data_IF_644098517987
#
_entry.id   IF_644098517987
#
_cell.length_a   1.000
_cell.length_b   1.000
_cell.length_c   1.000
_cell.angle_alpha   90.00
_cell.angle_beta   90.00
_cell.angle_gamma   90.00
#
_symmetry.space_group_name_H-M   'P 1'
#
loop_
_entity.id
_entity.type
_entity.pdbx_description
1 polymer ?
#
# COMPACT_ATOMS: atom_id res chain seq x y z
N UNK A 1 22.72 7.66 -5.52
CA UNK A 1 20.79 7.59 -5.57
C UNK A 1 20.90 8.61 -4.31
N UNK A 2 19.73 9.88 -4.53
CA UNK A 2 19.44 10.88 -3.38
C UNK A 2 18.21 10.39 -3.03
N UNK A 3 18.31 10.62 -1.53
CA UNK A 3 17.04 10.27 -1.25
C UNK A 3 16.84 8.49 -0.90
N UNK A 4 18.05 7.47 -0.99
CA UNK A 4 17.93 6.03 -1.41
C UNK A 4 17.56 5.64 0.07
N UNK A 5 17.50 5.92 1.32
CA UNK A 5 16.33 5.30 2.35
C UNK A 5 15.22 5.35 1.86
N UNK A 6 14.36 5.69 1.38
CA UNK A 6 13.04 5.92 1.15
C UNK A 6 12.43 4.60 0.43
N UNK A 7 11.53 4.44 0.83
CA UNK A 7 11.43 2.10 0.46
C UNK A 7 10.95 2.11 -0.52
N UNK A 8 10.53 2.81 -1.74
CA UNK A 8 11.13 2.47 -3.13
C UNK A 8 12.30 2.87 -3.82
N UNK A 9 13.04 3.71 -3.22
CA UNK A 9 14.06 4.15 -3.74
C UNK A 9 15.41 2.77 -3.01
N UNK A 10 15.46 2.44 -1.85
CA UNK A 10 16.13 1.42 -1.57
C UNK A 10 15.76 0.02 -2.62
N UNK A 11 14.76 -0.44 -2.56
CA UNK A 11 14.06 -1.78 -3.14
C UNK A 11 15.10 -1.47 -4.56
N UNK A 12 14.66 -0.37 -5.48
CA UNK A 12 15.87 -0.23 -6.82
C UNK A 12 17.40 -0.05 -6.31
N UNK A 13 17.53 0.49 -5.76
CA UNK A 13 19.15 0.66 -5.36
C UNK A 13 19.52 -0.96 -4.82
N UNK A 14 18.73 -1.76 -4.30
CA UNK A 14 18.97 -3.53 -3.88
C UNK A 14 19.34 -4.35 -5.27
N UNK A 15 18.14 -3.89 -6.42
CA UNK A 15 17.74 -4.99 -7.46
C UNK A 15 19.37 -3.89 -8.60
N UNK A 16 19.05 -3.00 -8.65
CA UNK A 16 20.37 -2.55 -9.71
C UNK A 16 21.44 -3.36 -8.81
N UNK A 17 21.98 -2.91 -7.76
CA UNK A 17 23.28 -3.42 -7.21
C UNK A 17 23.62 -4.87 -7.59
N UNK A 18 22.58 -5.83 -7.29
CA UNK A 18 22.35 -7.23 -7.30
C UNK A 18 22.60 -7.57 -8.59
N UNK A 19 21.99 -6.57 -9.86
CA UNK A 19 21.88 -6.82 -11.08
C UNK A 19 23.77 -6.15 -12.08
N UNK A 20 24.32 -5.79 -10.80
CA UNK A 20 25.87 -5.68 -11.32
C UNK A 20 26.75 -3.93 -11.19
N UNK A 21 24.99 -3.40 -10.67
CA UNK A 21 25.77 -1.72 -11.21
C UNK A 21 26.61 -1.46 -9.51
N UNK A 22 27.11 -0.51 -10.01
CA UNK A 22 27.65 0.24 -8.40
C UNK A 22 26.68 1.32 -8.21
N UNK A 23 26.67 0.93 -7.12
CA UNK A 23 25.54 1.65 -6.83
C UNK A 23 26.44 2.42 -5.27
N UNK A 24 25.63 3.69 -5.10
CA UNK A 24 26.07 4.68 -3.67
C UNK A 24 24.65 5.36 -4.06
N UNK A 25 24.69 5.80 -2.55
CA UNK A 25 23.12 7.07 -2.23
C UNK A 25 23.45 7.96 -0.97
N UNK A 26 22.41 8.50 -0.89
CA UNK A 26 22.61 9.32 0.59
C UNK A 26 21.27 9.91 1.08
N UNK A 27 20.98 9.65 2.54
CA UNK A 27 19.91 10.17 3.11
C UNK A 27 19.60 11.18 3.79
N UNK A 28 18.80 11.92 4.11
CA UNK A 28 18.65 13.05 5.36
C UNK A 28 19.27 11.96 6.76
N UNK A 29 18.32 11.04 6.74
CA UNK A 29 18.61 10.20 8.03
C UNK A 29 18.97 8.50 7.66
N UNK A 30 19.22 8.32 8.64
CA UNK A 30 19.59 6.81 9.10
C UNK A 30 17.57 6.25 9.28
N UNK A 31 17.73 4.94 8.35
CA UNK A 31 16.49 4.68 8.62
C UNK A 31 16.67 2.59 8.85
N UNK A 32 16.20 1.94 9.16
CA UNK A 32 15.90 0.63 8.48
C UNK A 32 16.62 0.15 7.36
N UNK A 33 15.63 0.95 6.46
CA UNK A 33 15.96 1.08 4.87
C UNK A 33 17.76 1.40 4.59
N UNK A 34 18.11 2.03 5.10
CA UNK A 34 19.64 2.73 4.79
C UNK A 34 20.33 1.88 5.06
N UNK A 35 20.37 1.70 6.74
CA UNK A 35 21.23 -0.03 7.72
C UNK A 35 21.22 -1.08 6.56
N UNK A 36 19.88 -1.69 5.69
CA UNK A 36 19.97 -2.57 5.10
C UNK A 36 20.84 -2.53 4.10
N UNK A 37 20.40 -1.62 3.60
CA UNK A 37 21.47 -1.08 1.95
C UNK A 37 23.30 -1.18 2.33
N UNK A 38 23.18 -1.03 3.81
CA UNK A 38 24.62 -0.66 4.02
C UNK A 38 25.25 -2.45 4.00
N UNK A 39 24.66 -3.09 4.66
CA UNK A 39 24.84 -4.60 5.40
C UNK A 39 24.90 -5.39 3.61
N UNK A 40 23.66 -4.80 3.02
CA UNK A 40 24.09 -5.18 1.69
C UNK A 40 24.98 -5.04 1.06
N UNK A 41 26.34 -4.19 1.23
CA UNK A 41 27.62 -3.42 0.75
C UNK A 41 27.18 -2.33 0.16
N UNK A 42 26.29 -1.67 0.15
CA UNK A 42 25.88 -0.37 -0.83
C UNK A 42 25.81 0.80 0.60
N UNK A 43 27.01 1.35 -0.44
CA UNK A 43 27.48 2.66 0.55
C UNK A 43 26.65 3.82 0.50
N UNK A 44 25.82 4.08 2.07
CA UNK A 44 25.06 5.44 2.00
C UNK A 44 25.87 6.27 2.74
N UNK A 45 25.62 7.30 2.61
CA UNK A 45 25.97 8.49 3.22
C UNK A 45 24.71 9.45 4.04
N UNK A 46 25.05 9.89 5.33
CA UNK A 46 23.51 10.47 5.85
C UNK A 46 24.14 12.09 6.05
N UNK A 47 23.04 12.97 5.49
CA UNK A 47 23.05 14.15 5.10
C UNK A 47 23.25 14.04 3.32
N UNK A 48 23.19 15.51 2.87
CA UNK A 48 23.46 15.67 1.51
C UNK A 48 25.19 16.61 0.88
N UNK A 49 26.06 16.21 0.52
CA UNK A 49 26.65 17.56 0.05
C UNK A 49 27.46 17.07 -1.53
N UNK A 50 27.53 17.86 -1.94
CA UNK A 50 28.06 18.08 -3.91
C UNK A 50 28.93 17.09 -3.55
N UNK A 51 29.93 17.08 -2.79
CA UNK A 51 31.35 16.01 -3.01
C UNK A 51 30.78 14.00 -3.06
N UNK A 52 29.37 14.10 -2.34
CA UNK A 52 28.94 12.70 -2.27
C UNK A 52 28.73 11.93 -3.85
N UNK A 53 28.41 12.80 -4.68
CA UNK A 53 28.00 12.19 -5.97
C UNK A 53 29.37 11.50 -6.90
N UNK A 54 30.40 11.75 -6.19
CA UNK A 54 31.71 11.02 -6.73
C UNK A 54 31.65 10.67 -8.32
N UNK A 55 31.94 9.98 -8.65
CA UNK A 55 31.88 10.14 -10.34
C UNK A 55 30.74 9.02 -10.81
N UNK A 56 29.74 9.63 -10.37
CA UNK A 56 28.48 8.91 -10.90
C UNK A 56 27.96 9.21 -12.33
N UNK A 57 27.41 7.86 -13.01
CA UNK A 57 27.33 8.27 -14.31
C UNK A 57 25.74 8.70 -14.71
N UNK A 58 25.28 8.52 -13.54
CA UNK A 58 23.40 8.86 -13.64
C UNK A 58 23.63 8.91 -12.13
N UNK A 59 21.87 9.91 -11.97
CA UNK A 59 21.50 10.09 -11.13
C UNK A 59 20.12 9.96 -10.63
N UNK A 60 19.73 9.44 -9.88
CA UNK A 60 18.34 8.65 -9.70
C UNK A 60 17.64 9.29 -7.97
N UNK A 61 16.74 10.16 -8.83
CA UNK A 61 16.14 10.90 -7.22
C UNK A 61 14.71 10.73 -7.06
N UNK A 62 14.02 11.04 -6.02
CA UNK A 62 12.53 11.06 -6.05
C UNK A 62 12.30 12.22 -5.55
N UNK A 63 10.54 12.45 -5.80
CA UNK A 63 10.18 13.60 -6.17
C UNK A 63 10.19 14.18 -4.84
N UNK A 64 10.33 13.58 -3.75
CA UNK A 64 10.57 14.43 -2.08
C UNK A 64 11.85 15.02 -2.38
N UNK A 65 12.76 14.92 -3.17
CA UNK A 65 13.90 16.12 -3.06
C UNK A 65 13.81 17.22 -4.08
N UNK A 66 14.11 18.18 -2.90
CA UNK A 66 14.17 19.55 -3.52
C UNK A 66 15.29 20.19 -4.64
N UNK A 67 15.03 20.81 -5.36
CA UNK A 67 15.25 21.48 -6.26
C UNK A 67 16.79 22.35 -6.17
N UNK A 68 16.89 22.50 -5.06
CA UNK A 68 17.66 22.83 -3.80
C UNK A 68 19.47 22.37 -3.13
N UNK A 69 18.38 20.58 -3.28
CA UNK A 69 19.82 19.54 -2.98
C UNK A 69 21.03 19.74 -3.38
N UNK A 70 21.99 19.68 -2.55
CA UNK A 70 23.35 20.00 -3.00
C UNK A 70 24.09 19.34 -4.12
N UNK A 71 24.09 17.69 -4.24
CA UNK A 71 23.96 16.55 -4.88
C UNK A 71 23.07 16.60 -6.13
N UNK A 72 22.11 17.48 -6.27
CA UNK A 72 21.13 17.50 -7.70
C UNK A 72 21.60 18.46 -8.22
N UNK A 73 22.24 20.15 -7.41
CA UNK A 73 22.53 20.83 -8.67
C UNK A 73 24.46 20.58 -8.54
N UNK A 74 24.78 19.63 -8.03
CA UNK A 74 26.09 19.33 -9.04
C UNK A 74 26.03 18.27 -9.84
N UNK A 75 25.15 17.65 -9.69
CA UNK A 75 24.94 16.74 -11.21
C UNK A 75 24.32 17.67 -12.04
N UNK A 76 23.64 18.65 -12.14
CA UNK A 76 23.28 19.43 -13.17
C UNK A 76 24.62 20.21 -13.62
N UNK A 77 25.46 20.84 -13.02
CA UNK A 77 26.29 21.46 -13.37
C UNK A 77 27.57 21.03 -14.01
N UNK A 78 27.38 19.33 -13.74
CA UNK A 78 28.47 18.12 -14.28
C UNK A 78 27.76 17.58 -15.39
N UNK A 79 26.69 18.29 -15.63
CA UNK A 79 25.64 17.36 -17.03
C UNK A 79 25.72 15.99 -16.97
N UNK A 80 25.50 15.45 -15.50
CA UNK A 80 25.25 13.59 -15.22
C UNK A 80 23.83 14.02 -15.44
N UNK A 81 23.43 12.87 -15.77
CA UNK A 81 21.60 12.65 -16.07
C UNK A 81 21.01 12.34 -15.13
N UNK A 82 19.57 13.35 -14.71
CA UNK A 82 18.98 12.78 -13.69
C UNK A 82 17.65 12.53 -14.22
N UNK A 83 17.54 11.40 -13.33
CA UNK A 83 16.27 10.76 -13.61
C UNK A 83 15.53 10.29 -12.34
N UNK A 84 14.14 10.23 -12.58
CA UNK A 84 13.14 10.04 -11.72
C UNK A 84 13.16 8.48 -11.04
N UNK A 85 12.65 8.10 -9.80
CA UNK A 85 13.06 6.79 -9.35
C UNK A 85 11.83 6.34 -10.66
N UNK A 86 10.37 6.61 -10.96
CA UNK A 86 9.69 6.11 -11.66
C UNK A 86 10.32 5.26 -13.13
N UNK A 87 11.06 6.56 -13.70
CA UNK A 87 11.70 6.07 -14.65
C UNK A 87 13.41 5.18 -14.62
N UNK A 88 13.48 4.96 -13.52
CA UNK A 88 14.48 3.88 -13.22
C UNK A 88 13.86 2.28 -12.93
N UNK A 89 12.34 2.45 -12.57
CA UNK A 89 12.37 1.56 -12.13
C UNK A 89 11.41 1.14 -13.75
N UNK A 90 11.09 1.76 -14.37
CA UNK A 90 10.61 0.94 -15.26
C UNK A 90 11.59 0.35 -16.41
N UNK A 91 13.24 1.03 -16.72
CA UNK A 91 14.32 0.29 -16.99
C UNK A 91 14.58 -1.00 -16.07
N UNK A 92 14.38 -1.21 -15.24
CA UNK A 92 13.80 -2.16 -14.12
C UNK A 92 13.61 -3.58 -15.25
N UNK A 93 11.88 -3.04 -15.13
CA UNK A 93 10.95 -3.59 -15.82
C UNK A 93 11.26 -4.13 -16.76
N UNK A 94 11.80 -3.43 -17.84
CA UNK A 94 11.91 -3.22 -19.38
C UNK A 94 13.04 -4.67 -19.42
N UNK A 95 13.56 -5.09 -18.46
CA UNK A 95 14.53 -5.83 -18.53
C UNK A 95 14.06 -7.67 -18.55
N UNK A 96 13.04 -7.67 -18.41
CA UNK A 96 12.07 -9.17 -18.79
C UNK A 96 10.42 -9.16 -18.72
N UNK A 97 10.10 -10.34 -18.34
CA UNK A 97 8.38 -10.14 -17.94
C UNK A 97 7.93 -9.35 -17.36
N UNK A 98 6.89 -8.69 -17.06
CA UNK A 98 6.52 -7.52 -16.14
C UNK A 98 4.97 -7.29 -16.00
N UNK A 99 4.90 -7.53 -14.65
CA UNK A 99 3.57 -7.25 -14.01
C UNK A 99 3.57 -6.09 -13.17
N UNK A 100 3.01 -5.24 -13.43
CA UNK A 100 2.77 -3.88 -12.19
C UNK A 100 0.85 -3.91 -11.74
N UNK A 101 1.25 -3.73 -10.22
CA UNK A 101 -0.19 -3.43 -9.81
C UNK A 101 -0.61 -2.39 -9.83
N UNK A 102 -1.79 -1.97 -9.74
CA UNK A 102 -2.01 -0.45 -10.06
C UNK A 102 -3.64 -0.51 -9.51
N UNK A 103 -4.05 1.00 -9.16
CA UNK A 103 -5.73 1.51 -8.48
C UNK A 103 -5.20 1.86 -7.30
N UNK A 104 -6.07 2.36 -6.87
CA UNK A 104 -6.46 3.62 -5.44
C UNK A 104 -5.45 2.69 -4.37
N UNK A 105 -6.05 1.54 -4.17
CA UNK A 105 -6.51 0.72 -3.02
C UNK A 105 -5.76 -0.68 -3.12
N UNK A 106 -4.84 -1.53 -2.30
CA UNK A 106 -4.79 -2.59 -2.60
C UNK A 106 -3.88 -2.79 -3.16
N UNK A 107 -2.97 -2.11 -4.03
CA UNK A 107 -1.54 -2.56 -4.37
C UNK A 107 -0.80 -2.74 -3.86
N UNK A 108 -0.55 -2.76 -2.35
CA UNK A 108 0.78 -3.52 -2.18
C UNK A 108 0.45 -4.93 -1.52
N UNK A 109 -1.14 -4.87 -0.69
CA UNK A 109 -1.17 -5.75 -0.68
C UNK A 109 -1.41 -7.41 -1.69
N UNK A 110 -2.00 -6.72 -2.45
CA UNK A 110 -2.12 -7.37 -4.31
C UNK A 110 -0.70 -7.81 -4.83
N UNK A 111 0.11 -6.99 -4.38
CA UNK A 111 1.50 -7.39 -5.09
C UNK A 111 2.63 -8.14 -3.92
N UNK A 112 1.98 -8.14 -2.99
CA UNK A 112 2.80 -8.66 -1.95
C UNK A 112 2.31 -10.19 -2.49
N UNK A 113 0.61 -10.42 -2.78
CA UNK A 113 -0.17 -11.44 -2.65
C UNK A 113 0.38 -12.16 -4.19
N UNK A 114 0.68 -11.72 -5.30
CA UNK A 114 0.94 -12.07 -6.62
C UNK A 114 2.34 -12.37 -6.55
N UNK A 115 3.43 -11.92 -5.67
CA UNK A 115 5.07 -12.26 -5.30
C UNK A 115 4.83 -14.16 -4.34
N UNK A 116 3.71 -13.89 -3.57
CA UNK A 116 3.98 -15.19 -2.48
C UNK A 116 3.55 -16.38 -3.58
N UNK A 117 2.19 -15.85 -4.04
CA UNK A 117 1.82 -16.97 -5.10
C UNK A 117 2.74 -17.15 -5.93
N UNK A 118 3.45 -16.78 -6.96
CA UNK A 118 4.33 -17.00 -8.02
C UNK A 118 5.36 -17.59 -7.22
N UNK A 119 5.89 -16.97 -6.16
CA UNK A 119 6.96 -18.27 -5.24
C UNK A 119 6.59 -19.79 -5.09
N UNK A 120 5.17 -19.82 -4.46
CA UNK A 120 4.41 -21.01 -4.07
C UNK A 120 4.25 -22.17 -4.97
N UNK A 121 4.13 -21.33 -6.55
CA UNK A 121 4.26 -21.95 -7.52
C UNK A 121 5.82 -22.56 -8.36
N UNK A 122 6.48 -21.92 -7.61
CA UNK A 122 8.16 -22.60 -8.36
C UNK A 122 8.75 -20.97 -9.11
N UNK A 123 8.36 -19.88 -9.14
CA UNK A 123 8.75 -18.52 -9.69
C UNK A 123 9.74 -17.93 -8.34
N UNK A 124 10.80 -17.80 -9.28
CA UNK A 124 11.34 -17.04 -7.95
C UNK A 124 12.01 -15.09 -9.00
N UNK A 125 10.61 -14.48 -8.97
CA UNK A 125 10.28 -12.87 -9.19
C UNK A 125 10.89 -12.09 -8.46
N UNK A 126 12.05 -11.26 -9.66
CA UNK A 126 12.15 -9.51 -8.72
C UNK A 126 10.48 -8.75 -8.54
N UNK A 127 10.22 -8.62 -6.82
CA UNK A 127 9.39 -7.84 -6.62
C UNK A 127 9.96 -6.82 -6.05
N UNK A 128 9.30 -5.54 -6.28
CA UNK A 128 9.06 -4.59 -5.47
C UNK A 128 7.76 -3.90 -4.99
N UNK A 129 7.94 -3.79 -3.72
CA UNK A 129 6.78 -4.34 -2.92
C UNK A 129 6.92 -2.31 -2.04
N UNK A 130 5.47 -1.78 -2.27
CA UNK A 130 4.74 -0.41 -1.77
C UNK A 130 5.33 -0.52 0.28
N UNK A 131 5.38 -1.77 0.44
CA UNK A 131 5.44 -2.03 2.06
C UNK A 131 6.35 -3.42 2.37
N UNK A 132 6.73 -3.23 4.00
CA UNK A 132 7.34 -4.62 3.80
C UNK A 132 6.44 -5.58 4.29
N UNK A 133 7.01 -7.25 3.94
CA UNK A 133 6.58 -8.59 3.81
C UNK A 133 6.56 -8.70 5.35
N UNK A 134 5.47 -9.61 6.03
CA UNK A 134 5.88 -9.42 7.49
C UNK A 134 6.64 -11.32 7.65
N UNK A 135 6.83 -11.89 6.40
CA UNK A 135 7.47 -13.20 6.04
C UNK A 135 9.01 -13.07 6.11
N UNK A 136 9.13 -11.82 5.06
CA UNK A 136 10.41 -10.83 5.06
C UNK A 136 11.19 -10.23 5.36
N UNK A 137 10.23 -9.83 6.25
CA UNK A 137 11.07 -8.29 6.70
C UNK A 137 11.47 -7.22 5.55
N UNK A 138 11.22 -7.62 4.35
CA UNK A 138 11.81 -6.67 3.22
C UNK A 138 10.81 -6.29 2.20
N UNK A 139 10.94 -4.87 1.55
CA UNK A 139 10.23 -4.73 0.84
C UNK A 139 10.36 -4.63 -0.63
N UNK A 140 11.65 -5.62 -0.93
CA UNK A 140 12.27 -5.89 -2.16
C UNK A 140 12.06 -7.11 -1.97
N UNK A 141 11.88 -8.15 -2.69
CA UNK A 141 12.55 -9.52 -3.24
C UNK A 141 13.21 -9.79 -4.44
N UNK A 142 14.91 -9.70 -4.27
CA UNK A 142 15.60 -10.16 -5.85
C UNK A 142 15.35 -11.38 -6.00
N UNK A 143 14.51 -11.90 -7.52
CA UNK A 143 14.82 -13.40 -7.65
C UNK A 143 15.81 -13.49 -8.81
N UNK A 144 15.79 -14.62 -9.29
CA UNK A 144 16.81 -14.61 -10.24
C UNK A 144 16.11 -15.31 -11.62
N UNK A 145 15.24 -15.24 -11.64
CA UNK A 145 13.68 -15.20 -13.28
C UNK A 145 13.60 -14.30 -13.77
N UNK A 146 13.08 -13.94 -15.02
CA UNK A 146 12.78 -12.98 -15.77
C UNK A 146 11.75 -12.14 -15.73
N UNK A 147 11.06 -12.63 -14.45
CA UNK A 147 10.08 -12.31 -14.00
C UNK A 147 9.74 -10.77 -13.10
N UNK A 148 9.56 -9.74 -13.17
CA UNK A 148 9.57 -8.39 -12.65
C UNK A 148 7.78 -8.29 -11.79
N UNK A 149 7.79 -8.11 -10.50
CA UNK A 149 6.63 -7.78 -10.31
C UNK A 149 6.58 -6.24 -9.24
N UNK A 150 5.71 -5.45 -9.75
CA UNK A 150 6.15 -4.10 -9.09
C UNK A 150 4.43 -3.21 -8.63
N UNK A 151 4.47 -2.20 -8.13
CA UNK A 151 3.73 -1.46 -7.77
C UNK A 151 3.54 -0.06 -8.65
N UNK A 152 2.60 0.40 -9.41
CA UNK A 152 2.49 1.52 -10.24
C UNK A 152 1.76 2.59 -9.49
N UNK A 153 2.19 3.31 -8.98
CA UNK A 153 2.37 4.33 -7.85
C UNK A 153 1.37 5.58 -8.86
N UNK A 154 -0.37 5.96 -9.06
CA UNK A 154 -0.89 6.92 -9.24
C UNK A 154 -0.80 7.90 -8.72
N UNK A 155 -0.26 7.99 -7.56
CA UNK A 155 -0.35 9.40 -6.65
C UNK A 155 0.50 10.72 -6.82
N UNK A 156 1.40 10.43 -7.80
CA UNK A 156 2.45 11.50 -8.60
C UNK A 156 1.85 11.23 -10.28
N UNK A 157 1.56 10.64 -10.33
CA UNK A 157 1.57 10.11 -12.26
C UNK A 157 2.46 9.33 -12.47
N UNK A 158 3.38 8.82 -11.63
CA UNK A 158 4.63 8.07 -12.03
C UNK A 158 4.52 6.99 -12.78
N UNK A 159 2.92 5.97 -12.60
CA UNK A 159 2.95 5.01 -13.11
C UNK A 159 2.84 5.26 -14.99
N UNK A 160 2.59 6.49 -15.45
CA UNK A 160 2.70 6.52 -16.55
C UNK A 160 4.29 6.30 -16.84
N UNK A 161 5.57 6.71 -16.31
CA UNK A 161 6.77 6.13 -16.54
C UNK A 161 6.67 4.36 -17.04
N UNK A 162 5.75 3.45 -16.48
CA UNK A 162 5.92 2.08 -16.96
C UNK A 162 5.30 1.82 -18.34
N UNK A 163 6.01 0.52 -18.17
CA UNK A 163 5.41 0.45 -19.80
C UNK A 163 5.39 -1.25 -19.24
N UNK A 164 4.76 -1.83 -18.69
CA UNK A 164 4.71 -3.29 -17.89
C UNK A 164 4.15 -3.89 -19.32
N UNK A 165 4.26 -5.72 -19.43
CA UNK A 165 3.50 -6.85 -20.06
C UNK A 165 2.40 -6.93 -20.07
N UNK A 166 2.00 -7.12 -18.24
CA UNK A 166 0.58 -7.43 -18.06
C UNK A 166 0.17 -6.21 -16.98
N UNK A 167 -0.58 -5.56 -16.28
CA UNK A 167 -0.87 -4.96 -15.17
C UNK A 167 -2.62 -5.84 -14.50
N UNK A 168 -2.70 -5.55 -13.80
CA UNK A 168 -3.67 -5.32 -12.65
C UNK A 168 -4.12 -3.77 -11.91
N UNK A 169 -5.33 -3.69 -12.94
CA UNK A 169 -6.11 -2.56 -12.07
C UNK A 169 -7.37 -2.86 -10.99
N UNK A 170 -7.14 -2.71 -9.37
CA UNK A 170 -7.59 -3.11 -8.23
C UNK A 170 -8.91 -2.18 -8.56
N UNK A 171 -9.25 -1.14 -8.85
CA UNK A 171 -10.12 0.25 -8.46
C UNK A 171 -9.46 1.20 -8.70
N UNK A 172 -10.27 2.52 -9.00
CA UNK A 172 -10.33 3.63 -9.31
C UNK A 172 -11.28 4.57 -8.38
N UNK A 173 -10.55 5.39 -7.63
CA UNK A 173 -11.45 6.25 -6.69
C UNK A 173 -11.22 7.50 -6.31
N UNK A 174 -11.32 8.48 -6.29
CA UNK A 174 -10.81 9.79 -6.24
C UNK A 174 -9.82 9.91 -4.80
N UNK A 175 -8.79 10.28 -4.58
CA UNK A 175 -7.90 9.99 -3.99
C UNK A 175 -6.15 11.20 -4.30
N UNK A 176 -5.67 11.58 -3.58
CA UNK A 176 -4.26 12.41 -3.86
C UNK A 176 -4.96 13.79 -4.02
N UNK A 177 -5.99 14.53 -3.67
CA UNK A 177 -6.72 15.84 -4.09
C UNK A 177 -5.33 16.77 -4.42
N UNK A 178 -4.09 16.46 -4.28
CA UNK A 178 -3.50 17.39 -3.97
C UNK A 178 -2.40 17.12 -5.45
N UNK A 179 -2.81 16.34 -6.15
CA UNK A 179 -2.19 15.91 -7.46
C UNK A 179 -3.46 15.73 -8.32
N UNK A 180 -4.88 15.54 -8.19
CA UNK A 180 -5.60 15.20 -8.82
C UNK A 180 -7.02 16.45 -8.50
N UNK A 181 -7.52 16.76 -9.75
CA UNK A 181 -8.44 17.84 -9.24
C UNK A 181 -10.26 17.44 -9.15
N UNK A 182 -10.31 15.89 -10.03
CA UNK A 182 -11.41 15.62 -9.94
C UNK A 182 -11.45 13.54 -9.94
N UNK A 183 -12.32 12.63 -9.95
CA UNK A 183 -12.22 11.82 -10.31
C UNK A 183 -12.12 11.05 -12.24
N UNK A 184 -12.88 12.16 -12.42
CA UNK A 184 -12.67 11.63 -14.13
C UNK A 184 -10.83 12.11 -14.52
N UNK A 185 -10.41 12.77 -13.39
CA UNK A 185 -8.49 13.35 -13.99
C UNK A 185 -7.41 12.13 -13.58
N UNK A 186 -8.11 11.28 -12.11
CA UNK A 186 -7.56 10.21 -11.70
C UNK A 186 -7.61 9.02 -13.08
N UNK A 187 -9.22 8.76 -13.32
CA UNK A 187 -9.70 8.12 -14.50
C UNK A 187 -8.95 7.94 -15.88
N UNK A 188 -8.87 9.45 -16.46
CA UNK A 188 -7.90 9.88 -17.09
C UNK A 188 -6.21 9.08 -17.08
N UNK A 189 -5.93 9.28 -15.99
CA UNK A 189 -4.73 9.07 -15.61
C UNK A 189 -4.29 7.51 -16.17
N UNK A 190 -5.61 6.62 -15.24
CA UNK A 190 -5.68 5.12 -15.45
C UNK A 190 -6.02 4.49 -16.77
N UNK A 191 -6.68 5.57 -17.30
CA UNK A 191 -7.07 5.36 -18.59
C UNK A 191 -5.64 5.35 -19.87
N UNK A 192 -5.33 6.28 -19.76
CA UNK A 192 -3.75 6.24 -20.16
C UNK A 192 -2.67 5.30 -20.54
N UNK A 193 -2.91 4.76 -18.96
CA UNK A 193 -1.70 3.80 -18.78
C UNK A 193 -2.16 2.46 -19.26
N UNK A 194 -3.56 2.49 -19.52
CA UNK A 194 -4.20 0.64 -19.77
C UNK A 194 -3.45 0.79 -21.31
N UNK A 195 -4.12 2.05 -21.78
CA UNK A 195 -3.97 2.84 -23.33
C UNK A 195 -2.63 2.11 -24.10
N UNK A 196 -1.66 2.32 -22.89
CA UNK A 196 -0.08 2.20 -23.29
C UNK A 196 0.15 0.80 -23.39
N UNK A 197 -0.69 0.13 -22.92
CA UNK A 197 -0.58 -1.84 -23.01
C UNK A 197 -0.09 -2.27 -24.20
N UNK A 198 1.07 -2.99 -24.37
CA UNK A 198 1.12 -4.04 -25.84
C UNK A 198 -0.04 -4.94 -26.09
N UNK A 199 -0.43 -4.92 -27.30
CA UNK A 199 -1.40 -5.70 -28.11
C UNK A 199 -1.44 -6.95 -27.28
N UNK A 200 -0.49 -7.21 -27.05
CA UNK A 200 0.09 -8.84 -26.92
C UNK A 200 0.21 -9.10 -25.02
N UNK A 201 -0.13 -7.53 -24.61
CA UNK A 201 -0.29 -7.60 -23.02
C UNK A 201 -1.18 -8.03 -22.55
N UNK A 202 -1.68 -7.68 -21.61
CA UNK A 202 -2.40 -8.38 -20.52
C UNK A 202 -3.00 -7.33 -19.29
N UNK A 203 -4.55 -7.27 -19.47
CA UNK A 203 -5.36 -6.51 -18.09
C UNK A 203 -5.70 -7.05 -17.26
N UNK A 204 -5.56 -7.28 -15.71
CA UNK A 204 -6.52 -7.91 -15.08
C UNK A 204 -7.52 -6.56 -14.18
N UNK A 205 -8.80 -6.62 -14.25
CA UNK A 205 -9.49 -5.67 -13.11
C UNK A 205 -10.64 -6.35 -12.71
N UNK A 206 -10.73 -5.59 -11.36
CA UNK A 206 -11.56 -5.89 -10.79
C UNK A 206 -13.23 -5.62 -11.24
N UNK A 207 -14.20 -6.69 -11.37
CA UNK A 207 -15.75 -5.98 -11.45
C UNK A 207 -16.48 -5.57 -10.42
N UNK A 208 -16.09 -5.21 -9.36
CA UNK A 208 -17.04 -4.76 -7.83
C UNK A 208 -16.69 -3.52 -8.06
N UNK A 209 -15.91 -2.59 -9.23
CA UNK A 209 -15.66 -1.41 -9.27
C UNK A 209 -15.96 -0.83 -10.82
N UNK A 210 -17.22 -0.01 -11.24
CA UNK A 210 -18.14 0.58 -12.57
C UNK A 210 -16.28 1.37 -13.22
N UNK A 211 -15.62 1.81 -12.75
CA UNK A 211 -14.76 2.71 -13.44
C UNK A 211 -13.56 1.62 -13.94
N UNK A 212 -13.51 0.37 -13.22
CA UNK A 212 -12.47 -0.62 -13.20
C UNK A 212 -13.29 -1.31 -15.10
N UNK A 213 -14.34 -1.68 -15.24
CA UNK A 213 -15.72 -2.14 -16.27
C UNK A 213 -15.09 -1.01 -17.42
N UNK A 214 -15.06 0.24 -17.08
CA UNK A 214 -14.85 0.99 -18.50
C UNK A 214 -13.35 1.24 -18.76
N UNK A 215 -12.17 0.95 -17.80
CA UNK A 215 -11.06 0.54 -17.92
C UNK A 215 -10.84 -0.53 -18.72
N UNK A 216 -11.07 -1.60 -18.87
CA UNK A 216 -11.26 -2.90 -19.62
C UNK A 216 -11.47 -2.64 -20.62
N UNK A 217 -13.10 -1.91 -21.27
CA UNK A 217 -13.29 -1.46 -22.48
C UNK A 217 -12.20 -0.60 -23.31
N UNK A 218 -11.10 0.38 -22.75
CA UNK A 218 -10.46 0.54 -23.14
C UNK A 218 -9.12 -0.19 -23.56
N UNK A 219 -8.61 -1.16 -23.22
CA UNK A 219 -7.38 -2.21 -23.03
C UNK A 219 -7.16 -2.56 -24.76
N UNK A 220 -5.79 -2.24 -25.21
CA UNK A 220 -5.25 -3.05 -26.57
C UNK A 220 -5.05 -3.81 -26.66
N UNK A 221 -4.91 -4.82 -25.49
CA UNK A 221 -4.62 -6.42 -25.30
C UNK A 221 -6.32 -7.52 -24.62
N UNK A 222 -5.83 -8.35 -24.45
CA UNK A 222 -7.07 -9.39 -23.89
C UNK A 222 -6.92 -9.02 -22.06
N UNK A 223 -8.19 -9.18 -21.86
CA UNK A 223 -8.77 -8.92 -19.97
C UNK A 223 -8.70 -9.69 -19.78
N UNK A 224 -8.47 -9.82 -18.33
CA UNK A 224 -9.17 -10.94 -17.22
C UNK A 224 -9.94 -10.14 -16.12
N UNK A 225 -11.17 -10.78 -16.09
CA UNK A 225 -12.05 -9.65 -15.20
C UNK A 225 -12.34 -10.57 -13.93
N UNK A 226 -11.70 -10.18 -12.42
CA UNK A 226 -12.28 -10.53 -10.92
C UNK A 226 -12.98 -10.20 -10.24
N UNK A 227 -13.70 -10.92 -9.27
CA UNK A 227 -14.78 -9.42 -8.35
C UNK A 227 -15.45 -10.77 -7.65
N UNK A 228 -16.24 -10.14 -6.65
CA UNK A 228 -16.73 -10.75 -5.31
C UNK A 228 -17.84 -11.92 -6.12
N UNK A 229 -18.87 -11.44 -6.86
CA UNK A 229 -20.07 -12.05 -7.79
C UNK A 229 -19.75 -12.11 -9.18
N UNK A 230 -18.85 -11.82 -9.52
CA UNK A 230 -18.93 -11.78 -11.41
C UNK A 230 -17.35 -11.64 -11.71
N UNK A 231 -17.26 -12.31 -12.87
CA UNK A 231 -16.00 -12.14 -13.50
C UNK A 231 -15.23 -13.75 -14.02
N UNK A 232 -14.45 -13.71 -14.84
CA UNK A 232 -13.82 -14.73 -15.54
C UNK A 232 -13.28 -15.34 -14.02
N UNK A 233 -12.40 -14.51 -12.97
CA UNK A 233 -12.70 -15.17 -11.51
C UNK A 233 -13.11 -14.70 -10.33
N UNK A 234 -14.30 -15.37 -9.69
CA UNK A 234 -14.81 -14.35 -8.48
C UNK A 234 -15.04 -15.84 -7.58
N UNK A 235 -15.54 -14.99 -6.41
CA UNK A 235 -15.38 -15.87 -4.80
C UNK A 235 -17.02 -15.80 -4.74
N UNK A 236 -17.09 -16.92 -4.45
CA UNK A 236 -18.70 -17.37 -3.28
C UNK A 236 -18.10 -17.04 -1.71
N UNK A 237 -18.33 -15.87 -1.23
CA UNK A 237 -17.96 -15.72 0.14
C UNK A 237 -18.50 -16.68 1.23
N UNK A 238 -17.76 -17.31 1.92
CA UNK A 238 -18.07 -18.64 3.12
C UNK A 238 -17.71 -17.53 4.43
N UNK A 239 -16.29 -17.25 4.72
CA UNK A 239 -16.69 -16.38 5.94
C UNK A 239 -15.43 -15.14 5.39
N UNK A 240 -14.77 -14.30 6.67
CA UNK A 240 -14.32 -13.21 6.24
C UNK A 240 -12.86 -13.17 5.31
N UNK A 241 -12.61 -14.97 5.47
CA UNK A 241 -11.06 -15.82 4.78
C UNK A 241 -11.47 -16.27 4.51
N UNK A 242 -12.57 -17.01 4.07
CA UNK A 242 -13.02 -18.45 3.43
C UNK A 242 -14.10 -18.08 2.12
N UNK A 243 -13.84 -18.82 0.67
CA UNK A 243 -14.35 -18.43 -0.49
C UNK A 243 -14.38 -20.00 -0.84
N UNK A 244 -15.57 -20.03 -2.24
CA UNK A 244 -15.51 -21.00 -2.91
C UNK A 244 -14.52 -20.09 -4.09
N UNK A 245 -13.87 -20.44 -4.95
CA UNK A 245 -13.45 -20.23 -5.90
C UNK A 245 -14.26 -20.34 -7.35
N UNK A 246 -14.50 -19.77 -7.77
CA UNK A 246 -15.08 -19.79 -9.46
C UNK A 246 -14.33 -19.08 -10.48
N UNK A 247 -13.67 -20.68 -11.43
CA UNK A 247 -13.50 -19.67 -12.59
C UNK A 247 -14.18 -20.35 -14.28
N UNK A 248 -14.37 -19.86 -15.07
CA UNK A 248 -15.26 -19.46 -16.10
C UNK A 248 -16.83 -20.13 -15.99
N UNK A 249 -17.23 -19.73 -14.53
CA UNK A 249 -18.54 -20.16 -14.26
C UNK A 249 -18.51 -21.71 -13.45
N UNK A 250 -17.37 -22.28 -13.41
CA UNK A 250 -17.40 -23.86 -12.63
C UNK A 250 -16.63 -23.11 -11.16
N UNK A 251 -17.10 -24.21 -10.09
CA UNK A 251 -17.13 -24.19 -9.11
C UNK A 251 -15.76 -24.84 -8.70
N UNK A 252 -14.49 -24.68 -8.49
CA UNK A 252 -12.72 -25.16 -8.31
C UNK A 252 -12.40 -25.77 -7.14
N UNK A 253 -13.16 -25.21 -5.80
CA UNK A 253 -13.42 -25.70 -4.44
C UNK A 253 -12.94 -24.32 -3.59
N UNK A 254 -12.85 -24.65 -2.52
CA UNK A 254 -12.82 -23.90 -1.13
C UNK A 254 -11.04 -23.52 -0.86
N UNK A 255 -11.48 -22.25 -0.79
CA UNK A 255 -9.71 -21.08 -0.77
C UNK A 255 -9.94 -20.61 0.87
N UNK A 256 -9.02 -20.54 1.66
CA UNK A 256 -8.73 -20.64 2.91
C UNK A 256 -7.35 -19.02 2.56
N UNK A 257 -7.61 -17.97 3.18
CA UNK A 257 -6.96 -17.22 3.25
C UNK A 257 -5.49 -17.26 4.60
N UNK A 258 -4.57 -16.63 4.91
CA UNK A 258 -4.23 -16.21 5.81
C UNK A 258 -4.64 -15.02 6.21
N UNK A 259 -5.05 -13.98 5.67
CA UNK A 259 -5.55 -13.05 6.27
C UNK A 259 -6.91 -12.52 6.03
N UNK A 260 -7.68 -11.72 6.43
CA UNK A 260 -8.87 -11.30 6.59
C UNK A 260 -9.44 -10.60 6.17
N UNK A 261 -10.54 -10.49 5.77
CA UNK A 261 -11.35 -9.18 4.72
C UNK A 261 -12.10 -9.76 3.03
N UNK A 262 -12.85 -9.12 2.71
CA UNK A 262 -13.87 -9.38 1.22
C UNK A 262 -12.42 -8.63 0.41
N UNK A 263 -12.05 -7.62 0.91
CA UNK A 263 -10.37 -6.66 -0.11
C UNK A 263 -9.57 -7.23 -0.22
N UNK A 264 -9.19 -8.49 1.11
CA UNK A 264 -8.25 -9.24 0.70
C UNK A 264 -8.90 -10.61 0.15
N UNK A 265 -9.87 -10.82 -0.42
CA UNK A 265 -10.21 -11.81 -1.30
C UNK A 265 -10.35 -11.12 -2.65
N UNK A 266 -10.82 -10.18 -3.09
CA UNK A 266 -10.27 -9.65 -3.85
C UNK A 266 -8.78 -9.71 -4.22
N UNK A 267 -8.03 -9.04 -3.61
CA UNK A 267 -6.67 -9.08 -3.68
C UNK A 267 -6.30 -10.34 -3.92
N UNK A 268 -6.82 -11.21 -3.44
CA UNK A 268 -6.05 -13.20 -3.65
C UNK A 268 -6.87 -13.13 -5.13
N UNK A 269 -7.72 -12.60 -5.29
CA UNK A 269 -8.30 -13.35 -7.43
C UNK A 269 -7.65 -12.26 -8.02
N UNK A 270 -7.55 -11.75 -8.00
CA UNK A 270 -6.47 -10.60 -8.48
C UNK A 270 -4.67 -11.55 -8.89
N UNK A 271 -4.34 -11.55 -8.10
CA UNK A 271 -2.79 -12.58 -7.74
C UNK A 271 -3.36 -14.08 -8.68
N UNK A 272 -4.07 -14.88 -8.35
CA UNK A 272 -4.57 -15.69 -8.97
C UNK A 272 -4.91 -15.65 -10.60
N UNK A 273 -5.77 -14.08 -10.98
CA UNK A 273 -5.51 -13.63 -12.03
C UNK A 273 -4.28 -13.93 -13.18
N UNK A 274 -3.50 -13.33 -12.56
CA UNK A 274 -2.18 -13.04 -12.79
C UNK A 274 -1.24 -13.97 -13.17
N UNK A 275 -1.24 -15.01 -12.00
CA UNK A 275 -0.70 -16.84 -12.57
C UNK A 275 -1.62 -17.06 -13.16
N UNK A 276 -3.00 -17.53 -13.41
CA UNK A 276 -3.69 -17.67 -14.83
C UNK A 276 -2.97 -17.11 -16.02
N UNK A 277 -2.89 -16.38 -16.40
CA UNK A 277 -2.59 -15.22 -17.28
C UNK A 277 -0.69 -15.80 -17.71
N UNK A 278 -0.23 -16.28 -16.64
CA UNK A 278 0.86 -17.13 -16.78
C UNK A 278 1.10 -18.27 -17.32
N UNK A 279 -0.20 -18.82 -17.26
CA UNK A 279 -0.02 -20.09 -17.32
C UNK A 279 0.14 -21.12 -16.61
N UNK A 280 -0.54 -20.90 -15.36
CA UNK A 280 -0.86 -21.58 -13.85
C UNK A 280 -2.08 -21.82 -13.63
N UNK A 281 -2.34 -22.84 -12.72
CA UNK A 281 -3.51 -23.05 -12.15
C UNK A 281 -3.92 -22.20 -11.17
N UNK A 282 -5.16 -21.09 -11.21
CA UNK A 282 -5.63 -20.63 -10.63
C UNK A 282 -5.82 -20.82 -9.30
N UNK A 283 -6.70 -22.10 -8.95
CA UNK A 283 -6.99 -22.82 -7.89
C UNK A 283 -5.92 -22.57 -7.16
N UNK A 284 -4.94 -23.69 -7.59
CA UNK A 284 -3.39 -23.78 -6.98
C UNK A 284 -2.81 -22.62 -6.82
N UNK A 285 -3.02 -21.41 -7.10
CA UNK A 285 -2.07 -20.32 -6.95
C UNK A 285 -3.12 -19.75 -5.75
N UNK A 286 -4.31 -19.46 -5.83
CA UNK A 286 -5.41 -19.11 -4.86
C UNK A 286 -5.14 -19.41 -3.43
N UNK A 287 -5.32 -21.22 -3.33
CA UNK A 287 -5.17 -21.74 -2.24
C UNK A 287 -3.65 -21.85 -1.76
N UNK A 288 -2.39 -21.59 -2.21
CA UNK A 288 -1.27 -21.05 -1.88
C UNK A 288 -0.93 -19.64 -0.92
N UNK A 289 -1.77 -19.20 -0.90
CA UNK A 289 -2.44 -18.08 0.05
C UNK A 289 -2.94 -18.05 1.77
N UNK A 290 -2.81 -19.45 1.58
CA UNK A 290 -3.59 -19.83 3.22
C UNK A 290 -1.96 -19.73 4.10
N UNK A 291 -0.96 -19.52 3.44
CA UNK A 291 0.30 -19.49 4.30
C UNK A 291 0.87 -18.01 3.94
N UNK A 292 0.19 -17.16 3.85
CA UNK A 292 0.25 -15.93 3.53
C UNK A 292 0.41 -14.98 4.59
N UNK A 293 1.50 -14.76 5.52
CA UNK A 293 1.77 -13.69 6.34
C UNK A 293 0.75 -12.64 6.56
N UNK A 294 0.54 -12.08 5.76
CA UNK A 294 0.10 -10.35 5.80
C UNK A 294 1.51 -9.36 5.31
N UNK A 295 1.17 -8.29 5.08
CA UNK A 295 2.14 -6.91 4.82
C UNK A 295 1.98 -5.78 6.17
N UNK A 296 3.06 -5.86 6.65
CA UNK A 296 3.32 -4.97 7.95
C UNK A 296 1.96 -3.30 7.95
N UNK A 297 1.77 -3.45 8.97
CA UNK A 297 0.62 -2.22 8.90
C UNK A 297 -0.90 -2.28 8.19
N UNK A 298 -0.81 -3.92 7.96
CA UNK A 298 -2.25 -4.28 6.94
C UNK A 298 -3.01 -4.85 7.59
N UNK A 299 -4.01 -4.53 8.97
CA UNK A 299 -4.63 -5.14 10.19
C UNK A 299 -3.61 -6.51 10.55
N UNK A 300 -2.60 -5.45 10.90
CA UNK A 300 -0.87 -6.17 11.57
C UNK A 300 -1.46 -6.52 13.13
N UNK A 301 -1.65 -7.75 13.75
CA UNK A 301 -1.29 -7.66 15.27
C UNK A 301 -0.18 -7.29 15.98
N UNK A 302 -0.38 -6.14 16.84
CA UNK A 302 0.92 -5.80 17.29
C UNK A 302 1.22 -6.99 18.72
N UNK A 303 -0.23 -6.94 19.14
CA UNK A 303 -0.35 -7.72 20.35
C UNK A 303 -1.08 -7.49 21.22
N UNK A 304 -1.40 -8.97 22.46
CA UNK A 304 -2.66 -8.78 23.24
C UNK A 304 -1.64 -8.53 24.99
N UNK A 305 -2.49 -7.68 25.45
CA UNK A 305 -2.09 -7.62 26.53
C UNK A 305 -3.25 -7.52 27.46
N UNK A 306 -3.46 -8.36 29.08
CA UNK A 306 -4.84 -8.03 29.46
C UNK A 306 -5.82 -8.24 28.72
N UNK A 307 -6.06 -9.48 27.81
CA UNK A 307 -7.26 -9.54 26.91
C UNK A 307 -7.65 -8.02 26.30
N UNK A 308 -6.57 -7.44 26.04
CA UNK A 308 -6.67 -6.59 24.81
C UNK A 308 -5.59 -6.63 23.81
N UNK A 309 -6.75 -6.96 22.44
CA UNK A 309 -5.84 -6.63 21.14
C UNK A 309 -5.56 -5.78 20.98
N UNK A 310 -4.27 -5.40 20.08
CA UNK A 310 -4.04 -4.02 19.47
C UNK A 310 -3.50 -4.41 18.43
N UNK A 311 -4.45 -3.77 17.22
CA UNK A 311 -3.87 -3.96 15.78
C UNK A 311 -3.47 -2.83 15.53
N UNK A 312 -2.82 -2.70 14.35
CA UNK A 312 -2.13 -1.66 13.35
C UNK A 312 -2.52 -1.49 12.02
N UNK A 313 -3.35 -0.80 11.24
CA UNK A 313 -3.53 -0.69 9.60
C UNK A 313 -3.33 0.74 9.26
N UNK A 314 -2.70 0.72 7.82
CA UNK A 314 -2.17 1.47 7.21
C UNK A 314 -3.54 2.45 6.52
N UNK A 315 -4.27 2.15 6.83
CA UNK A 315 -5.30 3.02 6.20
C UNK A 315 -5.64 4.75 6.71
N UNK A 316 -5.80 5.50 5.52
CA UNK A 316 -5.87 6.79 5.78
C UNK A 316 -6.82 7.29 4.18
N UNK A 317 -7.46 6.55 3.76
CA UNK A 317 -8.43 6.62 2.81
C UNK A 317 -10.31 6.06 3.59
N UNK A 318 -11.26 6.80 2.95
CA UNK A 318 -12.42 6.16 4.45
C UNK A 318 -12.53 4.90 3.72
N UNK A 319 -12.52 4.72 2.63
CA UNK A 319 -12.66 3.42 1.91
C UNK A 319 -12.30 2.01 2.56
N UNK A 320 -10.70 2.38 2.76
CA UNK A 320 -9.85 1.76 4.01
C UNK A 320 -10.06 1.56 4.94
N UNK A 321 -10.64 2.97 5.89
CA UNK A 321 -11.01 2.99 6.93
C UNK A 321 -12.26 1.81 7.45
N UNK A 322 -13.09 2.49 6.50
CA UNK A 322 -14.43 1.08 6.37
C UNK A 322 -13.92 -0.03 6.64
N UNK A 323 -13.40 -0.84 5.23
CA UNK A 323 -12.95 -1.78 5.01
C UNK A 323 -12.28 -2.84 6.02
N UNK A 324 -11.15 -1.83 7.13
CA UNK A 324 -10.29 -2.33 8.12
C UNK A 324 -11.19 -2.35 9.30
N UNK A 325 -12.20 -1.45 9.95
CA UNK A 325 -13.18 -1.55 10.68
C UNK A 325 -14.82 -2.36 10.50
N UNK A 326 -14.57 -2.87 9.58
CA UNK A 326 -15.24 -4.05 9.47
C UNK A 326 -14.87 -5.41 9.74
N UNK A 327 -13.55 -5.58 9.56
CA UNK A 327 -12.58 -7.01 9.69
C UNK A 327 -12.43 -6.31 11.42
N UNK A 328 -12.10 -5.66 12.09
CA UNK A 328 -12.02 -5.35 13.18
C UNK A 328 -13.27 -5.56 14.34
N UNK A 329 -14.49 -5.58 13.54
CA UNK A 329 -15.61 -5.57 14.18
C UNK A 329 -15.93 -7.25 14.13
N UNK A 330 -15.81 -7.99 13.61
CA UNK A 330 -15.74 -9.37 12.92
C UNK A 330 -14.80 -10.07 13.62
N UNK A 331 -13.62 -9.78 14.27
CA UNK A 331 -12.55 -10.57 14.47
C UNK A 331 -12.31 -9.97 15.99
N UNK A 332 -13.08 -8.57 16.11
CA UNK A 332 -12.90 -8.78 17.85
C UNK A 332 -13.28 -9.60 18.47
N UNK A 333 -12.84 -10.12 19.86
CA UNK A 333 -13.39 -11.00 20.75
C UNK A 333 -14.87 -10.80 21.25
N UNK A 334 -15.78 -11.75 21.07
CA UNK A 334 -17.47 -12.06 21.53
C UNK A 334 -17.41 -10.68 23.24
N UNK A 335 -18.11 -9.53 22.90
CA UNK A 335 -18.60 -8.79 23.83
C UNK A 335 -17.66 -7.66 23.78
N UNK A 336 -16.41 -8.06 23.43
CA UNK A 336 -15.81 -6.46 23.00
C UNK A 336 -15.87 -5.62 22.62
N UNK A 337 -15.25 -4.32 22.46
CA UNK A 337 -15.37 -3.07 21.85
C UNK A 337 -14.37 -2.83 21.02
N UNK A 338 -14.76 -2.01 19.88
CA UNK A 338 -13.97 -1.59 19.17
C UNK A 338 -13.47 -0.05 18.68
N UNK A 339 -12.27 0.15 19.64
CA UNK A 339 -11.81 1.26 19.80
C UNK A 339 -10.81 1.60 18.78
N UNK A 340 -11.13 2.73 17.85
CA UNK A 340 -10.61 3.28 16.49
C UNK A 340 -9.42 4.46 16.87
N UNK A 341 -8.31 4.70 16.93
CA UNK A 341 -7.18 5.27 16.68
C UNK A 341 -7.31 5.90 15.72
N UNK A 342 -7.32 7.40 15.16
CA UNK A 342 -7.11 7.64 13.83
C UNK A 342 -6.60 8.65 14.05
N UNK A 343 -5.30 8.89 13.37
CA UNK A 343 -4.73 9.73 12.69
C UNK A 343 -4.95 10.48 10.84
N UNK A 344 -5.63 11.40 10.74
CA UNK A 344 -5.54 12.47 9.65
C UNK A 344 -4.51 12.13 8.96
N UNK A 345 -4.30 11.97 7.35
CA UNK A 345 -2.53 12.17 7.07
C UNK A 345 -2.79 13.05 5.57
N UNK A 346 -2.48 13.94 5.45
CA UNK A 346 -2.56 15.50 4.48
C UNK A 346 -3.48 16.30 5.02
N UNK A 347 -3.22 17.61 4.92
CA UNK A 347 -3.90 18.49 5.22
C UNK A 347 -5.41 18.92 4.14
N UNK A 348 -4.81 18.40 2.61
CA UNK A 348 -5.67 18.38 1.42
C UNK A 348 -6.74 17.26 1.60
N UNK A 349 -6.14 16.39 2.06
CA UNK A 349 -7.26 14.94 2.04
C UNK A 349 -8.21 15.32 3.04
N UNK A 350 -7.95 15.76 4.16
CA UNK A 350 -8.50 15.63 5.41
C UNK A 350 -9.48 16.82 4.90
N UNK A 351 -9.14 17.77 4.70
CA UNK A 351 -10.05 18.95 3.91
C UNK A 351 -11.20 18.06 2.78
N UNK A 352 -10.87 17.66 1.93
CA UNK A 352 -11.47 16.97 1.19
C UNK A 352 -12.86 16.13 1.69
N UNK A 353 -12.12 15.16 2.55
CA UNK A 353 -12.90 13.81 2.50
C UNK A 353 -13.19 13.53 4.22
N UNK A 354 -13.17 14.88 5.20
CA UNK A 354 -13.71 14.55 6.49
C UNK A 354 -15.07 14.12 6.96
N UNK A 355 -15.97 14.18 6.07
CA UNK A 355 -17.13 13.68 6.26
C UNK A 355 -17.14 12.28 6.21
N UNK A 356 -16.53 12.01 4.84
CA UNK A 356 -16.59 10.64 4.90
C UNK A 356 -15.69 10.07 5.63
N UNK A 357 -14.76 10.52 6.26
CA UNK A 357 -13.98 9.44 7.15
C UNK A 357 -15.03 10.05 8.56
N UNK A 358 -15.28 10.61 8.21
CA UNK A 358 -16.84 10.98 10.11
C UNK A 358 -17.58 9.53 9.76
N UNK A 359 -18.24 9.42 8.50
CA UNK A 359 -19.01 8.26 8.44
C UNK A 359 -18.32 6.79 8.72
N UNK A 360 -17.18 6.78 7.90
CA UNK A 360 -16.60 5.44 8.00
C UNK A 360 -15.91 5.21 9.40
N UNK A 361 -15.82 6.07 10.17
CA UNK A 361 -15.44 5.82 11.86
C UNK A 361 -16.19 5.48 12.55
N UNK A 362 -18.08 5.83 12.07
CA UNK A 362 -19.17 5.99 13.01
C UNK A 362 -19.36 4.26 13.52
N UNK A 363 -18.14 3.06 12.66
CA UNK A 363 -18.38 1.52 12.87
C UNK A 363 -17.48 1.42 13.83
N UNK A 364 -16.76 1.99 14.58
CA UNK A 364 -16.04 1.61 16.01
C UNK A 364 -17.41 2.20 16.99
N UNK A 365 -16.81 0.89 17.87
CA UNK A 365 -17.46 1.68 19.65
C UNK A 365 -17.13 2.98 20.13
N UNK A 366 -15.75 3.44 19.83
CA UNK A 366 -15.06 4.70 20.44
C UNK A 366 -14.34 4.36 19.60
N UNK A 367 -13.96 6.15 18.98
CA UNK A 367 -12.64 7.00 18.58
C UNK A 367 -12.25 7.95 19.03
N UNK A 368 -11.23 7.50 18.96
CA UNK A 368 -9.75 8.72 18.90
C UNK A 368 -9.84 9.57 18.07
N UNK A 369 -9.51 10.78 17.99
CA UNK A 369 -8.81 11.24 16.95
C UNK A 369 -7.49 12.20 17.09
N UNK A 370 -6.51 12.21 16.45
CA UNK A 370 -5.43 13.10 17.21
C UNK A 370 -5.22 14.25 15.66
N UNK A 371 -4.18 15.03 15.64
CA UNK A 371 -4.02 16.15 14.89
C UNK A 371 -3.27 15.28 13.42
N UNK A 372 -3.82 16.31 12.56
CA UNK A 372 -3.40 15.79 10.95
C UNK A 372 -1.67 15.65 10.70
N UNK A 373 -1.44 14.73 10.36
CA UNK A 373 -0.06 14.03 9.73
C UNK A 373 -0.21 15.05 8.47
N UNK A 374 0.84 16.18 8.35
CA UNK A 374 1.05 16.81 7.28
C UNK A 374 1.84 16.40 6.00
N UNK A 375 2.47 14.92 5.89
CA UNK A 375 3.19 14.42 5.10
C UNK A 375 4.27 15.47 4.15
N UNK A 376 4.63 16.55 4.65
CA UNK A 376 5.21 17.68 3.64
C UNK A 376 4.49 18.64 3.60
N UNK A 377 3.42 18.92 3.69
CA UNK A 377 2.06 19.30 3.06
C UNK A 377 2.62 20.97 4.43
N UNK A 378 2.12 21.87 4.13
CA UNK A 378 1.81 23.00 4.96
C UNK A 378 0.50 23.16 6.36
N UNK A 379 0.36 23.48 6.77
CA UNK A 379 -1.06 23.31 7.92
C UNK A 379 -1.82 24.46 6.96
N UNK A 380 -3.08 24.09 7.03
CA UNK A 380 -4.32 25.23 6.32
C UNK A 380 -5.37 25.57 7.31
N UNK A 381 -5.21 26.39 7.43
CA UNK A 381 -6.31 27.12 8.61
C UNK A 381 -7.49 26.53 8.20
N UNK A 382 -7.97 26.10 9.37
CA UNK A 382 -9.69 25.79 9.65
C UNK A 382 -9.00 23.96 9.49
N UNK A 383 -8.06 23.61 9.00
CA UNK A 383 -8.07 22.17 8.49
C UNK A 383 -7.55 21.53 9.89
N UNK A 384 -7.90 20.46 10.46
CA UNK A 384 -7.56 19.62 12.09
C UNK A 384 -8.05 18.56 12.06
N UNK A 385 -7.78 17.89 13.04
CA UNK A 385 -8.35 16.44 13.40
C UNK A 385 -9.76 16.42 14.03
N UNK A 386 -10.06 17.88 14.76
CA UNK A 386 -11.31 18.13 15.09
C UNK A 386 -12.79 17.94 13.45
N UNK A 387 -12.10 18.59 12.51
CA UNK A 387 -12.84 18.67 11.24
C UNK A 387 -13.95 17.17 11.55
N UNK A 388 -12.69 16.04 11.43
CA UNK A 388 -13.28 14.85 11.40
C UNK A 388 -14.02 14.45 12.48
N UNK A 389 -13.77 14.74 13.89
CA UNK A 389 -14.28 14.50 14.93
C UNK A 389 -15.62 15.36 15.17
N UNK A 390 -15.92 16.09 14.51
CA UNK A 390 -17.30 16.88 14.37
C UNK A 390 -17.84 16.40 13.65
N UNK A 391 -17.52 15.69 12.22
CA UNK A 391 -18.24 14.77 11.08
C UNK A 391 -18.84 14.22 11.86
N UNK A 392 -17.57 12.67 12.62
CA UNK A 392 -18.47 11.48 13.37
C UNK A 392 -19.60 11.90 14.35
N UNK A 393 -19.28 13.26 14.87
CA UNK A 393 -20.98 13.60 15.94
C UNK A 393 -21.78 14.19 15.02
N UNK A 394 -21.92 14.36 13.83
CA UNK A 394 -22.95 14.82 13.19
C UNK A 394 -23.88 13.46 12.50
N UNK A 395 -23.28 12.38 12.98
CA UNK A 395 -24.18 10.85 12.56
C UNK A 395 -25.09 10.47 13.49
N UNK A 396 -25.95 10.34 13.27
CA UNK A 396 -26.61 9.95 14.25
C UNK A 396 -26.55 8.01 15.19
N UNK A 397 -25.62 7.37 14.49
CA UNK A 397 -25.07 6.29 15.02
C UNK A 397 -23.56 7.11 16.10
N UNK A 398 -23.27 7.28 17.25
CA UNK A 398 -22.52 7.91 17.54
C UNK A 398 -21.52 7.43 19.01
N UNK A 399 -20.78 6.38 17.83
CA UNK A 399 -19.53 5.89 18.86
C UNK A 399 -18.90 7.36 20.10
N UNK A 400 -18.46 6.93 21.13
CA UNK A 400 -17.83 7.69 22.37
C UNK A 400 -16.63 8.36 21.58
N UNK A 401 -16.60 10.00 21.37
CA UNK A 401 -15.70 10.43 20.58
C UNK A 401 -14.15 10.96 21.60
N UNK A 402 -13.49 11.37 21.31
CA UNK A 402 -12.08 11.92 21.82
C UNK A 402 -11.72 12.26 20.73
N UNK A 403 -11.43 13.59 21.07
CA UNK A 403 -10.18 14.93 20.70
C UNK A 403 -8.76 15.01 21.17
N UNK A 404 -7.63 14.01 20.77
CA UNK A 404 -6.63 14.31 21.32
C UNK A 404 -5.44 14.64 20.31
N UNK A 405 -5.13 16.00 20.43
CA UNK A 405 -4.23 16.37 19.51
C UNK A 405 -2.84 16.13 19.87
N UNK A 406 -2.61 16.23 20.74
CA UNK A 406 -1.12 15.79 20.92
C UNK A 406 -0.74 14.14 21.18
N UNK A 407 -0.88 13.36 20.37
CA UNK A 407 -0.66 11.62 19.80
C UNK A 407 -0.45 10.70 20.95
N UNK A 408 0.68 11.61 22.08
CA UNK A 408 1.55 11.32 23.25
C UNK A 408 0.85 11.45 24.37
N UNK A 409 -0.34 12.01 24.17
CA UNK A 409 -1.29 11.58 25.52
C UNK A 409 -2.63 10.44 24.68
N UNK A 410 -2.25 9.77 23.82
CA UNK A 410 -3.21 8.77 23.23
C UNK A 410 -3.11 7.15 24.55
N UNK A 411 -2.08 6.73 24.26
CA UNK A 411 -2.02 5.41 25.47
C UNK A 411 -2.30 5.44 26.67
N UNK A 412 -2.36 7.09 27.20
CA UNK A 412 -2.40 7.06 28.50
C UNK A 412 -4.39 7.25 29.02
N UNK A 413 -4.61 7.84 27.90
CA UNK A 413 -6.10 7.77 27.49
C UNK A 413 -6.66 6.52 27.67
N UNK A 414 -6.09 5.38 26.53
CA UNK A 414 -6.34 4.67 26.02
C UNK A 414 -6.57 3.29 27.58
N UNK A 415 -5.03 3.48 28.06
CA UNK A 415 -5.12 2.92 29.17
C UNK A 415 -6.47 3.15 30.41
N UNK A 416 -6.85 4.64 30.33
CA UNK A 416 -8.17 4.43 31.22
C UNK A 416 -9.52 3.98 30.73
N UNK A 417 -10.02 4.03 29.34
CA UNK A 417 -10.76 3.44 28.67
C UNK A 417 -10.75 2.46 28.19
N UNK A 418 -9.81 1.25 28.25
CA UNK A 418 -9.74 0.25 27.49
C UNK A 418 -10.27 -1.16 28.35
N UNK A 419 -10.79 -1.78 28.16
CA UNK A 419 -11.44 -3.02 28.71
C UNK A 419 -10.77 -4.48 28.68
N UNK A 420 -10.82 -5.28 29.02
CA UNK A 420 -10.75 -6.90 28.53
C UNK A 420 -11.45 -6.91 27.51
N UNK A 421 -10.67 -7.69 26.57
CA UNK A 421 -12.28 -8.21 25.30
C UNK A 421 -11.36 -6.68 24.34
N UNK A 422 -11.21 -5.38 24.32
CA UNK A 422 -10.98 -4.89 23.77
C UNK A 422 -10.20 -5.07 22.31
N UNK A 423 -10.52 -5.02 21.31
CA UNK A 423 -9.79 -4.44 19.65
C UNK A 423 -9.43 -3.05 19.78
N UNK A 424 -8.24 -2.55 20.23
CA UNK A 424 -7.66 -1.41 20.08
C UNK A 424 -7.23 -1.20 18.62
N UNK A 425 -7.74 -0.89 17.50
CA UNK A 425 -7.26 -0.63 16.16
C UNK A 425 -6.56 1.15 15.95
N UNK A 426 -5.40 0.88 15.55
CA UNK A 426 -4.43 2.46 15.44
C UNK A 426 -4.64 2.36 13.83
N UNK A 427 -4.92 3.39 13.35
CA UNK A 427 -5.52 3.42 11.88
C UNK A 427 -4.51 4.92 11.64
N UNK A 428 -3.78 4.92 9.87
CA UNK A 428 -2.95 6.20 9.21
C UNK A 428 -1.75 6.04 8.96
N UNK A 429 -1.24 6.55 7.67
CA UNK A 429 -0.11 6.45 7.40
C UNK A 429 0.78 7.36 7.70
N UNK A 430 0.46 8.28 8.47
CA UNK A 430 1.86 8.91 9.31
C UNK A 430 2.40 7.39 10.74
N UNK A 431 2.53 8.45 11.98
CA UNK A 431 3.67 7.37 12.43
C UNK A 431 2.25 7.09 14.21
N UNK A 432 1.40 6.86 13.83
CA UNK A 432 0.25 6.51 14.94
C UNK A 432 0.24 5.03 15.48
N UNK A 433 1.46 4.24 14.78
CA UNK A 433 1.38 3.23 14.39
C UNK A 433 2.02 3.14 15.92
N UNK A 434 3.13 4.36 16.42
CA UNK A 434 3.40 4.13 17.40
C UNK A 434 2.99 4.19 19.14
N UNK A 435 1.84 4.58 18.96
CA UNK A 435 0.71 4.84 20.55
C UNK A 435 0.14 2.94 20.53
N UNK A 436 0.36 2.12 19.13
CA UNK A 436 0.03 0.92 19.70
C UNK A 436 0.97 -0.02 20.92
N UNK A 437 2.30 0.34 20.02
CA UNK A 437 4.03 0.11 20.51
C UNK A 437 3.28 0.59 22.54
N UNK A 438 3.85 1.98 22.47
CA UNK A 438 3.25 2.38 23.48
C UNK A 438 2.69 1.88 25.05
N UNK A 439 0.84 1.71 24.16
CA UNK A 439 0.16 1.14 24.74
C UNK A 439 0.63 -0.09 25.30
N UNK A 440 1.43 -0.91 24.31
CA UNK A 440 1.65 -2.69 25.13
C UNK A 440 2.37 -2.62 25.77
N UNK A 441 3.75 -1.53 25.96
CA UNK A 441 4.47 -1.24 27.26
C UNK A 441 3.93 -0.79 28.19
N UNK A 442 2.82 0.01 28.20
CA UNK A 442 1.73 0.45 29.28
C UNK A 442 1.26 -0.21 30.43
N UNK A 443 0.74 -1.79 29.66
CA UNK A 443 0.15 -2.44 29.59
C UNK A 443 0.99 -4.00 30.49
N UNK A 444 2.26 -4.12 30.06
CA UNK A 444 3.01 -4.76 30.76
C UNK A 444 3.26 -5.01 32.20
#
# INVERSE_FOLDING_TARGET
MIGIGGAGMSGIAEVLHKGGHIVTGSDLKESPYTRRLQEAGIPVCIGHAAHQLGDADQVVISTAIPATNPELLEAQRRSIPVVPRAAALARILAAGRSVTIAGTHGKTTTTSMTTHVLKALGENPTALIGGELNDIGSNVVVGDSDLFVAEADESDRSLLYLEPQATVVTNVEFDHPDFYASLDDVFSTFERFVKALPSDGHLVVGTDDPNCALLAASAPCPVTTYGLSAGDLHAKILSLNLYVLVEDGEERGTVELGVHGRHNVLNSLAAASVARWLGYDAYRAATSLRNFGGVRRRFQLKGERGEIRIVDDYAHHPTELSATLEVARMTRPPEGRVIAVFQPHRYSRTRTLYREFGEALTLADAVLVTEVYGAGEMPQPGVNGKLVVDAVCESPSRPDVYYIPDQHDIPGVLRAIAEPKDLVLTMGAGDISRVGDELLNMLA
#
